data_IF_572380157823
#
_entry.id   IF_572380157823
#
_cell.length_a   1.000
_cell.length_b   1.000
_cell.length_c   1.000
_cell.angle_alpha   90.00
_cell.angle_beta   90.00
_cell.angle_gamma   90.00
#
_symmetry.space_group_name_H-M   'P 1'
#
loop_
_entity.id
_entity.type
_entity.pdbx_description
1 polymer ?
#
# COMPACT_ATOMS: atom_id res chain seq x y z
N UNK A 1 -6.55 -19.92 -4.92
CA UNK A 1 -6.05 -19.50 -4.18
C UNK A 1 -4.77 -20.15 -3.49
N UNK A 2 -3.62 -19.41 -2.86
CA UNK A 2 -2.51 -20.26 -2.82
C UNK A 2 -2.60 -20.77 -1.37
N UNK A 3 -2.03 -21.78 -0.99
CA UNK A 3 -2.07 -22.48 0.42
C UNK A 3 -0.52 -21.32 1.46
N UNK A 4 -0.86 -21.08 1.87
CA UNK A 4 0.59 -20.66 3.06
C UNK A 4 1.12 -21.63 3.49
N UNK A 5 2.60 -21.34 2.83
CA UNK A 5 3.68 -21.91 3.25
C UNK A 5 4.40 -21.63 4.41
N UNK A 6 4.35 -20.67 5.34
CA UNK A 6 4.59 -20.00 6.56
C UNK A 6 3.78 -19.18 6.98
N UNK A 7 3.63 -18.76 8.39
CA UNK A 7 2.82 -18.12 9.33
C UNK A 7 3.84 -16.51 9.30
N UNK A 8 4.82 -16.81 8.87
CA UNK A 8 5.69 -15.59 8.76
C UNK A 8 5.17 -14.60 7.79
N UNK A 9 4.53 -13.35 8.39
CA UNK A 9 4.29 -12.49 7.93
C UNK A 9 5.56 -11.35 6.96
N UNK A 10 5.74 -11.61 5.60
CA UNK A 10 6.98 -11.39 4.88
C UNK A 10 6.47 -9.69 4.51
N UNK A 11 5.38 -9.41 4.10
CA UNK A 11 4.93 -8.08 3.65
C UNK A 11 4.27 -6.96 4.47
N UNK A 12 4.13 -5.75 3.86
CA UNK A 12 3.80 -4.83 4.70
C UNK A 12 2.60 -4.29 4.34
N UNK A 13 1.28 -3.81 4.76
CA UNK A 13 0.19 -2.66 4.16
C UNK A 13 0.94 -1.37 3.72
N UNK A 14 0.52 -1.13 2.34
CA UNK A 14 0.78 -0.42 1.69
C UNK A 14 0.78 1.32 2.07
N UNK A 15 -0.18 1.26 2.83
CA UNK A 15 -0.78 2.31 3.32
C UNK A 15 0.14 2.95 4.72
N UNK A 16 0.20 2.35 5.49
CA UNK A 16 1.00 2.41 6.79
C UNK A 16 2.26 1.84 7.37
N UNK A 17 2.42 0.92 6.37
CA UNK A 17 3.52 -0.08 6.54
C UNK A 17 3.57 -1.35 7.53
N UNK A 18 2.37 -1.14 8.42
CA UNK A 18 2.24 -2.09 9.48
C UNK A 18 2.46 -3.47 8.63
N UNK A 19 3.09 -4.25 9.48
CA UNK A 19 3.14 -5.84 8.88
C UNK A 19 1.91 -6.54 8.91
N UNK A 20 1.68 -6.99 7.88
CA UNK A 20 0.25 -7.30 7.31
C UNK A 20 0.84 -8.11 5.82
N UNK A 21 -0.18 -9.43 5.54
CA UNK A 21 0.08 -10.28 4.30
C UNK A 21 -1.47 -10.11 3.41
N UNK A 22 -2.27 -9.28 3.81
CA UNK A 22 -3.41 -9.50 3.77
C UNK A 22 -3.81 -8.74 2.43
N UNK A 23 -4.05 -9.65 1.16
CA UNK A 23 -4.13 -9.20 -0.05
C UNK A 23 -5.68 -8.71 -0.58
N UNK A 24 -6.06 -7.37 -1.28
CA UNK A 24 -7.03 -7.15 -1.21
C UNK A 24 -7.09 -6.31 -2.92
N UNK A 25 -8.19 -6.40 -3.71
CA UNK A 25 -8.13 -5.80 -4.59
C UNK A 25 -8.75 -4.09 -4.32
N UNK A 26 -8.46 -2.99 -4.43
CA UNK A 26 -9.16 -1.93 -4.48
C UNK A 26 -10.68 -1.75 -4.98
N UNK A 27 -11.53 -1.62 -4.27
CA UNK A 27 -12.71 -1.50 -4.33
C UNK A 27 -13.50 -0.43 -5.53
N UNK A 28 -12.44 0.39 -5.75
CA UNK A 28 -13.05 1.07 -6.74
C UNK A 28 -12.66 0.54 -8.01
N UNK A 29 -13.44 0.01 -8.97
CA UNK A 29 -13.88 -0.94 -10.17
C UNK A 29 -13.08 -0.34 -11.09
N UNK A 30 -12.59 1.19 -11.11
CA UNK A 30 -11.81 1.56 -12.02
C UNK A 30 -10.69 1.07 -12.19
N UNK A 31 -10.48 1.60 -10.36
CA UNK A 31 -8.54 1.13 -10.15
C UNK A 31 -8.82 -0.38 -9.76
N UNK A 32 -9.07 -1.49 -9.30
CA UNK A 32 -8.98 -2.78 -8.80
C UNK A 32 -7.94 -3.48 -9.04
N UNK A 33 -6.32 -2.45 -8.51
CA UNK A 33 -5.56 -2.86 -8.17
C UNK A 33 -5.36 -3.81 -6.72
N UNK A 34 -4.73 -4.82 -7.21
CA UNK A 34 -4.04 -5.72 -6.36
C UNK A 34 -3.07 -5.61 -5.04
N UNK A 35 -3.19 -4.99 -3.71
CA UNK A 35 -1.93 -4.44 -3.00
C UNK A 35 -2.71 -4.40 -1.47
N UNK A 36 -1.78 -4.63 -0.60
CA UNK A 36 -1.53 -5.37 0.54
C UNK A 36 -2.24 -4.60 1.48
N UNK A 37 -3.35 -4.30 2.08
CA UNK A 37 -4.21 -4.29 3.37
C UNK A 37 -4.27 -4.35 4.56
N UNK A 38 -3.97 -3.45 5.50
CA UNK A 38 -4.02 -4.20 6.72
C UNK A 38 -5.61 -3.45 7.34
N UNK A 39 -6.65 -4.48 7.72
CA UNK A 39 -8.02 -4.11 8.28
C UNK A 39 -8.07 -2.77 8.59
N UNK A 40 -7.38 -1.76 9.75
CA UNK A 40 -7.38 -0.65 10.06
C UNK A 40 -7.44 0.28 8.69
N UNK A 41 -6.61 0.19 8.12
CA UNK A 41 -6.76 1.04 6.76
C UNK A 41 -7.79 0.72 5.91
N UNK A 42 -7.97 -0.23 5.82
CA UNK A 42 -9.41 -1.14 5.17
C UNK A 42 -10.61 -0.77 5.39
N UNK A 43 -10.43 0.17 7.02
CA UNK A 43 -11.97 0.66 7.64
C UNK A 43 -11.94 2.20 7.31
N UNK A 44 -10.40 2.75 7.50
CA UNK A 44 -10.31 3.61 7.39
C UNK A 44 -10.73 4.41 5.68
N UNK A 45 -10.12 3.94 4.63
CA UNK A 45 -9.64 4.12 3.35
C UNK A 45 -11.09 3.44 2.28
N UNK A 46 -12.14 2.30 3.17
CA UNK A 46 -13.29 1.79 2.67
C UNK A 46 -13.12 0.90 1.88
N UNK A 47 -11.71 -0.30 1.96
CA UNK A 47 -11.20 -0.89 1.48
C UNK A 47 -10.92 -0.51 -0.40
N UNK A 48 -10.00 1.08 -0.44
CA UNK A 48 -9.24 1.65 -1.63
C UNK A 48 -8.48 1.48 -1.56
N UNK A 49 -7.32 1.76 -2.05
CA UNK A 49 -5.96 1.99 -2.19
C UNK A 49 -4.96 3.03 -1.62
N UNK A 50 -5.96 4.50 -2.21
CA UNK A 50 -5.75 6.07 -1.96
C UNK A 50 -6.98 6.31 -1.68
N UNK A 51 -6.83 7.43 -1.15
CA UNK A 51 -8.14 8.55 -0.75
C UNK A 51 -8.50 8.89 -2.09
N UNK A 52 -7.89 9.30 -3.53
CA UNK A 52 -8.61 9.38 -4.91
C UNK A 52 -9.68 8.14 -5.43
N UNK A 53 -9.38 7.32 -4.75
CA UNK A 53 -10.02 5.66 -5.05
C UNK A 53 -11.46 5.71 -4.17
N UNK A 54 -11.41 6.26 -2.84
CA UNK A 54 -12.63 6.14 -1.87
C UNK A 54 -13.45 7.60 -2.55
N UNK A 55 -12.56 8.82 -3.03
CA UNK A 55 -13.80 9.85 -3.47
C UNK A 55 -14.19 9.26 -4.53
N UNK A 56 -13.65 8.67 -5.62
CA UNK A 56 -13.92 7.87 -6.58
C UNK A 56 -15.12 7.30 -6.69
N UNK A 57 -15.11 6.32 -5.84
CA UNK A 57 -16.00 5.33 -4.89
C UNK A 57 -17.16 5.86 -4.75
N UNK A 58 -17.45 7.26 -3.79
CA UNK A 58 -17.78 7.46 -3.52
C UNK A 58 -19.08 8.23 -4.28
N UNK A 59 -18.05 8.71 -5.45
CA UNK A 59 -19.24 9.43 -6.63
C UNK A 59 -20.33 8.73 -7.04
N UNK A 60 -21.93 9.69 -7.70
CA UNK A 60 -22.24 8.56 -8.42
C UNK A 60 -22.41 7.68 -9.40
N UNK A 61 -23.19 6.71 -9.44
CA UNK A 61 -22.32 5.13 -10.81
C UNK A 61 -22.21 5.81 -12.03
N UNK A 62 -23.47 7.32 -12.59
CA UNK A 62 -22.65 7.66 -13.49
C UNK A 62 -21.13 7.92 -14.22
N UNK A 63 -21.26 8.75 -13.12
CA UNK A 63 -19.80 9.84 -13.07
C UNK A 63 -18.57 8.71 -12.45
N UNK A 64 -19.04 7.73 -12.22
CA UNK A 64 -17.87 6.00 -11.94
C UNK A 64 -17.68 5.77 -13.17
N UNK A 65 -18.92 5.31 -14.11
CA UNK A 65 -19.13 4.74 -14.90
C UNK A 65 -18.06 5.73 -16.36
N UNK A 66 -17.94 6.60 -16.32
CA UNK A 66 -17.61 8.04 -16.95
C UNK A 66 -15.95 7.89 -17.16
N UNK A 67 -15.63 7.80 -15.16
CA UNK A 67 -14.53 7.92 -15.37
C UNK A 67 -13.57 6.29 -15.54
N UNK A 68 -14.61 5.30 -15.62
CA UNK A 68 -14.36 3.66 -16.31
C UNK A 68 -13.64 4.00 -17.28
N UNK A 69 -14.66 4.68 -18.63
CA UNK A 69 -14.80 4.52 -20.01
C UNK A 69 -13.02 5.85 -20.41
N UNK A 70 -13.26 6.80 -19.32
CA UNK A 70 -11.90 8.13 -19.72
C UNK A 70 -11.11 7.10 -19.91
N UNK A 71 -10.69 5.88 -18.98
CA UNK A 71 -9.48 5.21 -18.67
C UNK A 71 -8.45 6.15 -17.92
N UNK A 72 -7.99 5.21 -17.09
CA UNK A 72 -7.21 5.35 -16.19
C UNK A 72 -5.70 4.76 -16.44
N UNK A 73 -4.58 6.22 -16.05
CA UNK A 73 -3.25 5.56 -16.18
C UNK A 73 -3.10 4.57 -14.49
N UNK A 74 -3.02 3.44 -14.87
CA UNK A 74 -2.80 2.67 -13.33
C UNK A 74 -0.91 2.75 -13.40
N UNK A 75 -1.13 3.72 -12.09
CA UNK A 75 0.58 4.57 -11.82
C UNK A 75 1.00 2.93 -11.49
N UNK A 76 1.68 2.49 -12.19
CA UNK A 76 2.86 1.68 -11.93
C UNK A 76 3.97 1.81 -11.33
N UNK A 77 3.69 2.88 -10.27
CA UNK A 77 4.63 3.28 -9.03
C UNK A 77 4.26 1.82 -7.78
N UNK A 78 4.76 1.21 -8.25
CA UNK A 78 5.69 0.20 -7.13
C UNK A 78 6.73 0.80 -6.59
N UNK A 79 6.23 2.14 -5.63
CA UNK A 79 7.44 2.44 -4.62
C UNK A 79 8.21 1.47 -4.40
N UNK A 80 8.75 0.97 -4.69
CA UNK A 80 10.67 0.02 -4.01
C UNK A 80 10.51 1.07 -2.47
N UNK A 81 10.14 0.74 -1.89
CA UNK A 81 10.29 0.64 -0.32
C UNK A 81 11.44 0.04 -0.58
N UNK A 82 12.30 0.52 -0.77
CA UNK A 82 14.06 0.34 -0.84
C UNK A 82 14.19 -0.29 0.40
N UNK A 83 14.53 -1.62 1.08
CA UNK A 83 14.60 -1.65 2.24
C UNK A 83 16.00 -1.07 2.78
N UNK A 84 15.98 -0.17 3.97
CA UNK A 84 17.43 1.02 3.79
C UNK A 84 16.58 1.10 5.64
N UNK A 85 16.35 0.01 6.39
CA UNK A 85 16.61 -0.10 7.78
C UNK A 85 17.54 0.02 7.99
N UNK A 86 18.52 0.66 8.16
CA UNK A 86 20.07 1.06 8.13
C UNK A 86 20.56 2.66 8.26
N UNK A 87 19.35 3.38 9.28
CA UNK A 87 20.31 4.26 10.12
C UNK A 87 19.34 4.52 11.00
N UNK A 88 19.73 3.72 11.95
CA UNK A 88 19.84 3.72 13.43
C UNK A 88 21.35 3.00 14.08
N UNK A 89 22.28 4.12 14.52
CA UNK A 89 23.30 3.75 15.68
C UNK A 89 24.77 3.39 14.69
N UNK A 90 25.07 3.96 13.80
CA UNK A 90 26.20 4.23 13.58
C UNK A 90 27.20 5.57 13.51
N UNK A 91 27.29 6.10 14.50
CA UNK A 91 27.48 8.02 14.81
C UNK A 91 27.67 7.94 16.26
N UNK A 92 28.19 6.66 16.75
CA UNK A 92 28.67 7.23 18.11
C UNK A 92 30.23 5.97 18.34
N UNK A 93 30.57 5.46 17.66
CA UNK A 93 31.73 5.27 18.03
C UNK A 93 32.88 5.68 17.46
N UNK A 94 33.20 6.24 16.30
CA UNK A 94 34.32 6.86 15.37
C UNK A 94 34.65 8.31 15.87
N UNK A 95 34.30 7.89 17.71
CA UNK A 95 34.75 9.26 18.28
C UNK A 95 35.54 9.56 19.19
N UNK A 96 36.23 8.17 19.45
CA UNK A 96 37.13 7.98 20.77
C UNK A 96 38.09 7.25 20.43
N UNK A 97 38.45 7.30 19.25
CA UNK A 97 39.59 6.77 18.41
C UNK A 97 40.45 7.56 17.19
N UNK A 98 40.38 8.41 17.33
CA UNK A 98 41.56 9.76 16.47
C UNK A 98 42.01 10.76 17.82
N UNK A 99 43.46 10.03 17.93
CA UNK A 99 44.29 11.18 18.65
C UNK A 99 44.12 12.48 18.95
#
# INVERSE_FOLDING_TARGET
>A
MGERISDDIIAHCHQCGAPCDSHTNCKNDGCHLLFIQCPQCASKFNGCCSEQCCEELALPEEEQRRRRRAGRENGNDVARVARTATKFLINRVVGLIAN
#
